data_IF_353566911828
#
_entry.id   IF_353566911828
#
_cell.length_a   1.000
_cell.length_b   1.000
_cell.length_c   1.000
_cell.angle_alpha   90.00
_cell.angle_beta   90.00
_cell.angle_gamma   90.00
#
_symmetry.space_group_name_H-M   'P 1'
#
loop_
_entity.id
_entity.type
_entity.pdbx_description
1 polymer ?
#
# COMPACT_ATOMS: atom_id res chain seq x y z
N UNK A 1 -7.32 4.72 1.94
CA UNK A 1 -5.89 4.36 1.88
C UNK A 1 -4.83 5.82 2.26
N UNK A 2 -4.94 7.27 1.88
CA UNK A 2 -3.77 8.03 2.59
C UNK A 2 -4.09 8.42 4.17
N UNK A 3 -5.41 8.68 4.72
CA UNK A 3 -5.55 8.95 5.85
C UNK A 3 -4.52 7.47 7.11
N UNK A 4 -5.26 6.51 7.08
CA UNK A 4 -4.75 5.44 7.96
C UNK A 4 -3.16 4.54 8.07
N UNK A 5 -2.92 4.94 6.56
CA UNK A 5 -2.10 3.70 6.59
C UNK A 5 -0.68 5.30 7.18
N UNK A 6 -0.77 6.48 6.20
CA UNK A 6 0.08 7.52 7.13
C UNK A 6 0.19 7.40 8.59
N UNK A 7 -0.96 7.20 9.48
CA UNK A 7 -0.78 7.20 10.70
C UNK A 7 -0.07 5.80 11.35
N UNK A 8 -0.15 4.71 10.66
CA UNK A 8 0.22 3.43 10.82
C UNK A 8 1.78 3.43 10.51
N UNK A 9 2.44 4.72 9.59
CA UNK A 9 3.46 4.80 9.57
C UNK A 9 4.05 5.91 10.22
N UNK A 10 3.32 6.41 11.19
CA UNK A 10 3.35 7.88 12.05
C UNK A 10 3.60 6.55 13.69
N UNK A 11 2.74 5.71 13.67
CA UNK A 11 2.92 4.84 14.82
C UNK A 11 4.91 4.35 15.06
N UNK A 12 4.96 3.91 13.23
CA UNK A 12 6.12 3.10 13.31
C UNK A 12 7.39 4.41 13.68
N UNK A 13 7.25 5.82 13.50
CA UNK A 13 7.72 6.64 13.73
C UNK A 13 7.74 6.83 15.34
N UNK A 14 7.19 7.01 15.63
CA UNK A 14 6.82 7.15 17.45
C UNK A 14 7.66 5.80 17.83
N UNK A 15 7.13 4.76 17.70
CA UNK A 15 8.19 3.55 18.20
C UNK A 15 9.67 3.70 17.77
N UNK A 16 9.63 4.34 17.03
CA UNK A 16 11.69 4.53 16.49
C UNK A 16 11.89 5.30 17.65
N UNK A 17 11.51 6.47 17.56
CA UNK A 17 12.11 7.37 18.63
C UNK A 17 11.92 7.03 19.68
N UNK A 18 11.08 6.32 20.16
CA UNK A 18 10.92 6.06 21.66
C UNK A 18 11.84 4.73 21.76
N UNK A 19 12.74 3.77 20.74
CA UNK A 19 14.06 3.18 20.66
C UNK A 19 14.99 4.02 21.21
N UNK A 20 15.11 5.07 21.35
CA UNK A 20 16.48 5.92 21.44
C UNK A 20 16.13 6.01 22.99
N UNK A 21 16.21 4.41 23.80
CA UNK A 21 16.47 4.62 25.75
C UNK A 21 17.52 3.64 25.57
N UNK A 22 17.86 3.24 26.86
CA UNK A 22 18.63 2.03 27.09
C UNK A 22 18.04 0.65 27.45
N UNK A 23 16.79 1.33 28.34
CA UNK A 23 15.80 0.45 28.59
C UNK A 23 14.53 1.00 27.29
N UNK A 24 13.80 -0.29 26.86
CA UNK A 24 12.77 -0.29 25.59
C UNK A 24 11.64 0.14 26.67
N UNK A 25 10.41 1.11 26.15
CA UNK A 25 9.32 2.00 27.17
C UNK A 25 8.30 0.45 27.81
N UNK A 26 8.43 -0.66 26.09
CA UNK A 26 7.55 -1.87 26.48
C UNK A 26 8.22 -2.76 27.31
N UNK A 27 9.04 -2.90 27.95
CA UNK A 27 9.93 -4.04 28.68
C UNK A 27 9.34 -4.08 30.15
N UNK A 28 9.14 -2.72 31.10
CA UNK A 28 8.08 -3.10 31.84
C UNK A 28 6.96 -2.97 32.26
N UNK A 29 6.02 -3.57 32.97
CA UNK A 29 5.24 -4.98 33.20
C UNK A 29 3.76 -3.60 33.15
N UNK A 30 4.02 -2.77 33.13
CA UNK A 30 2.67 -1.42 32.90
C UNK A 30 2.07 -1.66 31.76
N UNK A 31 1.39 -2.41 31.62
CA UNK A 31 0.51 -3.03 30.90
C UNK A 31 0.71 -3.04 29.15
N UNK A 32 0.93 -3.82 27.78
CA UNK A 32 1.36 -3.83 26.77
C UNK A 32 0.83 -2.98 25.64
N UNK A 33 -0.93 -2.36 26.72
CA UNK A 33 -1.35 -1.38 25.72
C UNK A 33 -0.97 0.24 25.92
N UNK A 34 0.55 0.69 26.82
CA UNK A 34 0.83 1.59 27.30
C UNK A 34 1.29 2.56 25.93
N UNK A 35 1.74 2.08 25.26
CA UNK A 35 3.16 2.81 24.16
C UNK A 35 1.99 4.01 23.58
N UNK A 36 0.65 3.38 23.06
CA UNK A 36 -0.70 4.24 22.52
C UNK A 36 -1.19 4.72 23.44
N UNK A 37 -1.68 4.40 24.46
CA UNK A 37 -2.48 4.66 25.32
C UNK A 37 -4.01 4.55 25.42
N UNK A 38 -4.15 3.08 24.77
CA UNK A 38 -5.22 2.97 24.51
C UNK A 38 -6.44 2.61 25.16
N UNK A 39 -5.97 2.60 26.46
CA UNK A 39 -6.70 2.25 27.23
C UNK A 39 -7.28 3.44 28.03
N UNK A 40 -7.42 4.79 27.38
CA UNK A 40 -7.83 6.17 27.83
C UNK A 40 -8.98 6.05 26.92
N UNK A 41 -9.15 4.98 26.27
CA UNK A 41 -10.97 5.01 25.20
C UNK A 41 -11.67 4.16 25.54
N UNK A 42 -13.21 3.98 25.75
CA UNK A 42 -13.87 3.14 26.26
C UNK A 42 -14.32 2.31 24.60
N UNK A 43 -14.18 2.65 23.71
CA UNK A 43 -14.53 2.55 22.07
C UNK A 43 -14.45 3.59 21.10
N UNK A 44 -15.21 3.10 20.17
CA UNK A 44 -15.57 4.21 18.49
C UNK A 44 -16.41 5.30 18.99
N UNK A 45 -17.49 5.12 20.20
CA UNK A 45 -18.30 5.70 20.94
C UNK A 45 -17.29 6.97 21.62
N UNK A 46 -16.57 6.70 22.24
CA UNK A 46 -15.68 7.79 22.87
C UNK A 46 -14.13 7.55 22.28
N UNK A 47 -13.73 8.65 21.20
CA UNK A 47 -12.26 8.42 21.00
C UNK A 47 -11.35 8.69 21.98
N UNK A 48 -11.80 9.00 22.70
CA UNK A 48 -10.79 10.47 23.44
C UNK A 48 -10.34 11.94 22.74
N UNK A 49 -9.37 12.45 23.14
CA UNK A 49 -8.54 13.29 22.95
C UNK A 49 -7.32 13.11 21.58
N UNK A 50 -7.25 13.87 20.61
CA UNK A 50 -5.84 13.85 20.29
C UNK A 50 -4.47 13.99 20.49
N UNK A 51 -3.64 12.85 20.50
CA UNK A 51 -2.06 12.50 21.16
C UNK A 51 -1.69 13.37 20.52
N UNK A 52 -1.03 14.43 20.99
CA UNK A 52 0.00 15.53 20.24
C UNK A 52 1.06 14.54 19.60
N UNK A 53 1.75 14.21 20.13
CA UNK A 53 2.80 13.44 20.20
C UNK A 53 3.04 12.61 19.07
N UNK A 54 1.85 11.24 18.99
CA UNK A 54 1.29 10.84 17.76
C UNK A 54 1.09 12.02 16.18
N UNK A 55 0.28 12.79 17.05
CA UNK A 55 -0.17 13.66 15.54
C UNK A 55 1.17 14.37 14.83
N UNK A 56 2.05 14.81 15.87
CA UNK A 56 3.66 15.11 15.29
C UNK A 56 3.99 14.15 14.96
N UNK A 57 4.30 13.11 14.98
CA UNK A 57 5.06 12.31 14.56
C UNK A 57 4.36 11.62 13.06
N UNK A 58 2.92 11.97 12.92
CA UNK A 58 2.19 11.49 11.62
C UNK A 58 2.42 12.92 10.77
N UNK A 59 2.46 13.79 11.36
CA UNK A 59 3.00 15.48 10.61
C UNK A 59 4.59 15.29 10.01
N UNK A 60 4.93 14.67 10.85
CA UNK A 60 6.63 14.61 10.26
C UNK A 60 7.01 12.94 9.34
N UNK A 61 5.80 12.56 9.30
CA UNK A 61 5.66 11.62 8.02
C UNK A 61 5.00 12.18 6.59
N UNK A 62 4.11 13.28 7.20
CA UNK A 62 3.59 14.21 5.82
C UNK A 62 4.21 14.90 5.50
N UNK A 63 5.51 15.60 6.09
CA UNK A 63 6.37 16.63 5.60
C UNK A 63 7.70 15.96 5.23
N UNK A 64 8.21 14.60 5.33
CA UNK A 64 9.08 13.65 4.75
C UNK A 64 7.96 13.52 3.13
N UNK A 65 6.70 12.84 2.87
CA UNK A 65 6.15 12.80 1.81
C UNK A 65 6.21 13.66 0.68
N UNK A 66 5.55 15.24 1.61
CA UNK A 66 5.81 16.40 0.29
C UNK A 66 7.07 16.43 -0.06
N UNK A 67 8.75 16.46 0.65
CA UNK A 67 9.44 16.87 0.11
C UNK A 67 10.00 15.40 -0.84
N UNK A 68 9.13 14.39 -0.72
CA UNK A 68 9.82 13.30 -1.58
C UNK A 68 8.74 13.66 -2.70
N UNK A 69 7.58 14.36 -2.91
CA UNK A 69 6.45 14.27 -4.06
C UNK A 69 6.98 15.46 -4.77
N UNK A 70 7.00 16.65 -3.90
CA UNK A 70 7.03 18.25 -4.64
C UNK A 70 7.26 18.42 -5.77
N UNK A 71 8.48 17.41 -6.42
CA UNK A 71 9.07 17.96 -7.97
C UNK A 71 9.00 16.44 -8.40
N UNK A 72 8.24 15.34 -7.98
CA UNK A 72 7.29 14.51 -9.09
C UNK A 72 8.43 13.43 -8.85
N UNK A 73 8.15 12.41 -10.09
CA UNK A 73 8.93 11.48 -10.22
C UNK A 73 10.58 11.51 -10.27
N UNK A 74 11.69 12.80 -10.53
CA UNK A 74 12.69 13.23 -10.35
C UNK A 74 13.43 13.24 -8.66
N UNK A 75 12.00 13.85 -8.03
CA UNK A 75 12.53 13.93 -6.28
C UNK A 75 12.06 12.53 -5.85
N UNK A 76 10.95 12.21 -6.17
CA UNK A 76 10.41 10.60 -5.76
C UNK A 76 11.60 9.72 -6.30
N UNK A 77 12.16 9.32 -6.84
CA UNK A 77 13.47 8.76 -7.69
C UNK A 77 14.32 8.72 -6.68
N UNK A 78 14.87 9.95 -6.40
CA UNK A 78 16.37 9.75 -5.57
C UNK A 78 15.60 9.51 -3.95
N UNK A 79 14.84 9.77 -3.46
CA UNK A 79 14.05 9.35 -1.60
C UNK A 79 13.89 8.21 -1.78
N UNK A 80 13.41 7.40 -3.08
CA UNK A 80 13.53 5.64 -3.63
C UNK A 80 14.82 4.84 -3.31
N UNK A 81 15.76 5.61 -3.97
CA UNK A 81 17.49 5.53 -3.78
C UNK A 81 18.29 5.25 -2.52
N UNK A 82 17.25 5.67 -1.54
CA UNK A 82 17.47 5.93 0.22
C UNK A 82 17.16 5.02 0.64
N UNK A 83 15.40 4.99 0.45
CA UNK A 83 14.40 3.92 1.19
C UNK A 83 14.79 2.01 0.33
N UNK A 84 14.37 2.32 -0.56
CA UNK A 84 15.16 0.92 -1.39
C UNK A 84 16.39 0.52 -1.06
N UNK A 85 17.23 1.36 -1.09
CA UNK A 85 18.72 1.08 -1.19
C UNK A 85 19.02 0.07 0.46
N UNK A 86 18.21 0.52 1.67
CA UNK A 86 18.73 -0.57 2.55
C UNK A 86 18.76 -2.03 2.34
N UNK A 87 17.92 -2.14 1.71
CA UNK A 87 18.20 -3.99 0.80
C UNK A 87 18.91 -4.34 0.52
N UNK A 88 19.97 -3.32 -0.64
CA UNK A 88 20.35 -3.49 -1.62
C UNK A 88 22.31 -3.78 -0.93
N UNK A 89 22.25 -3.01 0.18
CA UNK A 89 23.23 -2.81 1.31
C UNK A 89 23.90 -4.37 1.14
N UNK A 90 22.50 -4.89 1.43
CA UNK A 90 22.84 -6.55 2.07
C UNK A 90 22.91 -7.05 0.84
N UNK A 91 21.84 -7.40 -0.21
CA UNK A 91 22.15 -7.75 -1.27
C UNK A 91 23.66 -7.66 -2.38
N UNK A 92 24.70 -6.71 -1.40
CA UNK A 92 25.40 -6.14 -2.24
C UNK A 92 26.73 -7.01 -1.63
N UNK A 93 26.21 -7.35 -0.43
CA UNK A 93 27.01 -8.53 0.49
C UNK A 93 26.90 -9.74 0.24
N UNK A 94 25.93 -9.74 -0.26
CA UNK A 94 25.72 -11.46 -0.83
C UNK A 94 25.94 -11.63 -2.12
N UNK A 95 26.29 -10.58 -3.28
CA UNK A 95 26.85 -10.01 -4.44
C UNK A 95 28.08 -10.68 -4.41
N UNK A 96 28.80 -9.80 -3.60
CA UNK A 96 30.03 -10.04 -3.66
C UNK A 96 30.21 -11.44 -3.56
N UNK A 97 30.21 -12.31 -2.54
CA UNK A 97 30.12 -13.40 -1.95
C UNK A 97 29.54 -14.48 -3.10
N UNK A 98 28.44 -14.16 -3.68
CA UNK A 98 28.13 -14.86 -4.73
C UNK A 98 29.29 -15.18 -6.25
N UNK A 99 29.43 -13.84 -6.46
CA UNK A 99 30.43 -13.62 -7.66
C UNK A 99 31.63 -13.69 -7.34
N UNK A 100 32.51 -14.24 -6.34
CA UNK A 100 33.20 -15.35 -5.55
C UNK A 100 33.25 -16.99 -5.66
N UNK A 101 32.31 -17.11 -6.53
CA UNK A 101 31.56 -18.48 -6.80
C UNK A 101 31.95 -19.29 -8.05
N UNK A 102 32.83 -20.57 -8.18
CA UNK A 102 33.02 -21.05 -9.43
C UNK A 102 31.53 -20.99 -10.19
N UNK A 103 31.33 -20.62 -11.48
CA UNK A 103 29.68 -20.72 -12.25
C UNK A 103 29.28 -19.97 -12.09
N UNK A 104 29.44 -18.60 -11.41
CA UNK A 104 28.75 -17.51 -11.03
C UNK A 104 28.60 -16.85 -12.75
N UNK A 105 29.34 -16.58 -13.49
CA UNK A 105 29.42 -15.89 -14.70
C UNK A 105 28.39 -16.61 -15.63
N UNK A 106 28.42 -17.68 -15.60
CA UNK A 106 26.96 -18.06 -16.31
C UNK A 106 25.52 -17.92 -15.93
N UNK A 107 25.32 -18.13 -14.31
CA UNK A 107 24.56 -16.96 -13.98
C UNK A 107 23.87 -15.54 -13.91
N UNK A 108 25.10 -15.04 -14.33
CA UNK A 108 24.88 -13.50 -14.46
C UNK A 108 24.81 -13.51 -16.05
N UNK A 109 25.70 -14.19 -17.06
CA UNK A 109 25.42 -13.87 -18.62
C UNK A 109 23.73 -14.35 -18.56
N UNK A 110 23.24 -15.57 -17.55
CA UNK A 110 21.83 -15.92 -18.15
C UNK A 110 20.81 -14.97 -17.78
N UNK A 111 20.91 -13.78 -16.60
CA UNK A 111 20.08 -13.07 -16.13
C UNK A 111 20.43 -11.49 -16.87
N UNK A 112 21.57 -11.69 -17.84
CA UNK A 112 21.58 -10.22 -18.14
C UNK A 112 21.03 -10.49 -19.54
N UNK A 113 20.39 -11.35 -20.18
CA UNK A 113 20.22 -11.55 -21.83
C UNK A 113 18.56 -10.63 -21.49
N UNK A 114 17.80 -9.69 -22.29
CA UNK A 114 17.04 -8.97 -21.94
C UNK A 114 15.99 -9.23 -22.97
N UNK A 115 14.59 -9.81 -22.48
CA UNK A 115 13.18 -9.65 -22.82
C UNK A 115 12.41 -8.74 -22.33
N UNK A 116 12.19 -7.79 -22.92
CA UNK A 116 10.94 -6.79 -22.42
C UNK A 116 9.61 -6.98 -21.92
N UNK A 117 9.22 -8.07 -21.75
CA UNK A 117 8.46 -8.85 -20.27
C UNK A 117 8.47 -9.14 -19.39
N UNK A 118 10.01 -8.89 -18.83
CA UNK A 118 10.55 -9.14 -18.03
C UNK A 118 9.97 -8.31 -16.70
N UNK A 119 10.25 -6.88 -16.67
CA UNK A 119 9.74 -5.56 -15.60
C UNK A 119 8.68 -6.08 -14.91
N UNK A 120 7.35 -6.69 -15.19
CA UNK A 120 6.43 -6.85 -14.82
C UNK A 120 6.44 -8.08 -14.15
N UNK A 121 7.08 -9.44 -14.88
CA UNK A 121 7.31 -10.58 -14.39
C UNK A 121 8.29 -10.91 -13.03
N UNK A 122 9.59 -9.87 -12.89
CA UNK A 122 10.43 -9.99 -12.46
C UNK A 122 9.84 -8.88 -11.15
N UNK A 123 8.80 -8.20 -11.31
CA UNK A 123 8.64 -7.40 -10.14
C UNK A 123 7.53 -8.12 -9.43
N UNK A 124 6.18 -8.89 -10.39
CA UNK A 124 5.46 -10.38 -9.17
C UNK A 124 6.41 -10.57 -8.72
N UNK A 125 7.76 -11.64 -9.22
CA UNK A 125 8.08 -12.22 -8.54
C UNK A 125 9.22 -11.95 -7.37
N UNK A 126 9.59 -10.90 -7.28
CA UNK A 126 10.03 -10.26 -6.84
C UNK A 126 9.18 -10.04 -5.41
N UNK A 127 8.03 -9.31 -5.15
CA UNK A 127 6.80 -9.13 -4.61
C UNK A 127 6.30 -10.73 -3.41
N UNK A 128 6.52 -11.30 -4.99
CA UNK A 128 5.86 -12.72 -4.01
C UNK A 128 7.07 -13.61 -3.07
N UNK A 129 8.06 -13.32 -3.69
CA UNK A 129 9.15 -13.48 -2.54
C UNK A 129 9.51 -13.01 -1.64
N UNK A 130 9.53 -11.42 -1.82
CA UNK A 130 9.11 -10.83 -0.52
C UNK A 130 8.26 -10.75 0.76
N UNK A 131 6.67 -11.23 -0.04
CA UNK A 131 5.66 -11.67 1.01
C UNK A 131 5.95 -12.90 1.69
N UNK A 132 6.26 -13.70 0.46
CA UNK A 132 6.75 -15.28 1.10
C UNK A 132 7.97 -14.96 2.52
N UNK A 133 8.91 -14.78 2.13
CA UNK A 133 9.84 -14.64 3.48
C UNK A 133 9.55 -13.51 4.37
N UNK A 134 8.78 -12.29 4.04
CA UNK A 134 8.20 -11.53 5.56
C UNK A 134 7.03 -12.59 6.24
N UNK A 135 6.55 -13.20 5.41
CA UNK A 135 5.66 -14.37 5.91
C UNK A 135 5.92 -15.43 6.69
N UNK A 136 7.03 -15.98 6.54
CA UNK A 136 8.32 -16.87 7.31
C UNK A 136 8.75 -16.08 8.31
N UNK A 137 9.49 -15.02 8.51
CA UNK A 137 9.95 -14.34 9.35
C UNK A 137 8.61 -14.11 10.51
N UNK A 138 7.53 -13.54 9.84
CA UNK A 138 6.73 -13.04 10.67
C UNK A 138 6.04 -14.46 11.52
N UNK A 139 5.74 -15.67 11.20
CA UNK A 139 5.58 -16.33 11.88
C UNK A 139 6.55 -16.95 12.92
N UNK A 140 7.90 -16.88 12.39
CA UNK A 140 9.06 -17.45 13.34
C UNK A 140 8.93 -16.82 14.51
N UNK A 141 8.62 -15.31 14.28
CA UNK A 141 8.48 -14.67 15.78
C UNK A 141 7.50 -15.03 16.85
N UNK A 142 6.17 -15.12 15.75
CA UNK A 142 4.96 -15.78 16.62
C UNK A 142 5.26 -17.49 17.62
N UNK A 143 5.75 -17.87 16.76
CA UNK A 143 5.96 -19.08 17.25
C UNK A 143 7.08 -19.05 18.52
N UNK A 144 7.74 -18.56 18.50
CA UNK A 144 9.08 -17.95 19.68
C UNK A 144 8.27 -17.56 20.67
N UNK A 145 7.17 -16.78 20.25
CA UNK A 145 6.18 -15.88 21.50
C UNK A 145 5.22 -16.64 22.38
N UNK A 146 4.77 -17.37 21.20
CA UNK A 146 3.36 -18.45 21.68
C UNK A 146 4.25 -19.55 22.86
N UNK A 147 5.62 -20.17 22.53
CA UNK A 147 6.78 -20.72 23.14
C UNK A 147 6.60 -20.10 24.83
N UNK A 148 7.14 -18.62 24.87
CA UNK A 148 7.39 -18.10 25.93
C UNK A 148 6.20 -17.91 26.81
N UNK A 149 5.23 -17.47 26.04
CA UNK A 149 3.69 -17.62 26.76
C UNK A 149 2.79 -18.52 27.10
N UNK A 150 3.70 -19.53 26.53
CA UNK A 150 2.98 -20.88 26.42
C UNK A 150 1.18 -20.94 26.16
N UNK A 151 0.78 -20.27 24.99
CA UNK A 151 -0.21 -19.82 24.32
C UNK A 151 -0.31 -20.10 23.16
N UNK A 152 -1.55 -20.86 22.59
CA UNK A 152 -1.45 -21.29 21.06
C UNK A 152 -1.03 -20.13 20.26
N UNK A 153 -0.76 -20.25 18.98
CA UNK A 153 -0.56 -19.16 18.29
C UNK A 153 -1.78 -18.37 17.43
N UNK A 154 -2.79 -19.15 17.61
CA UNK A 154 -3.80 -18.50 16.79
C UNK A 154 -4.27 -17.44 18.32
N UNK A 155 -4.38 -17.92 19.32
CA UNK A 155 -4.49 -16.17 20.15
C UNK A 155 -3.53 -14.97 20.21
N UNK A 156 -2.50 -15.47 19.73
CA UNK A 156 -1.56 -14.50 19.45
C UNK A 156 -1.87 -13.19 18.27
N UNK A 157 -2.64 -13.79 17.29
CA UNK A 157 -3.03 -13.64 15.86
C UNK A 157 -4.01 -12.39 15.74
N UNK A 158 -5.16 -12.20 16.62
CA UNK A 158 -6.34 -12.14 16.95
C UNK A 158 -6.31 -10.57 17.54
N UNK A 159 -5.10 -9.93 17.64
CA UNK A 159 -5.18 -8.32 17.55
C UNK A 159 -5.46 -8.04 16.14
N UNK A 160 -5.29 -8.39 14.91
CA UNK A 160 -5.57 -7.79 13.99
C UNK A 160 -4.22 -7.39 12.84
N UNK A 161 -3.71 -6.86 11.90
CA UNK A 161 -2.33 -7.15 11.23
C UNK A 161 -2.01 -5.53 11.82
N UNK A 162 -2.49 -4.06 12.49
CA UNK A 162 -1.56 -3.91 13.57
C UNK A 162 -1.32 -4.15 14.75
N UNK A 163 -2.04 -4.41 15.66
CA UNK A 163 -2.25 -5.41 16.99
C UNK A 163 -0.75 -6.26 16.53
N UNK A 164 -0.49 -6.94 15.64
CA UNK A 164 0.71 -7.88 15.54
C UNK A 164 1.99 -7.43 15.62
N UNK A 165 2.10 -6.18 14.77
CA UNK A 165 3.25 -5.69 14.80
C UNK A 165 3.72 -4.30 15.30
N UNK A 166 2.51 -3.87 16.62
CA UNK A 166 2.66 -2.73 17.10
C UNK A 166 2.68 -3.76 18.69
N UNK A 167 2.36 -4.93 18.83
CA UNK A 167 2.10 -4.96 20.60
C UNK A 167 2.58 -6.65 20.00
N UNK A 168 2.73 -7.44 19.33
CA UNK A 168 3.24 -8.35 19.84
C UNK A 168 4.79 -8.46 19.59
N UNK A 169 5.61 -7.86 18.63
CA UNK A 169 6.49 -8.07 17.77
C UNK A 169 7.71 -6.88 19.21
N UNK A 170 7.13 -5.87 18.78
CA UNK A 170 8.01 -5.09 20.19
C UNK A 170 8.21 -5.80 21.68
N UNK A 171 7.18 -6.90 22.57
CA UNK A 171 7.51 -7.87 23.15
C UNK A 171 8.42 -8.55 22.74
N UNK A 172 8.27 -9.60 21.70
CA UNK A 172 9.52 -10.77 21.09
C UNK A 172 10.75 -9.85 20.83
N UNK A 173 10.60 -8.61 20.72
CA UNK A 173 12.01 -7.73 20.57
C UNK A 173 12.71 -7.22 21.62
N UNK A 174 11.85 -7.47 22.56
CA UNK A 174 12.26 -6.88 24.08
C UNK A 174 13.05 -8.47 24.94
N UNK A 175 12.73 -9.34 24.27
CA UNK A 175 13.13 -10.39 24.86
C UNK A 175 14.50 -10.57 24.90
N UNK A 176 14.57 -10.29 23.43
CA UNK A 176 16.17 -10.00 22.96
C UNK A 176 17.44 -9.93 23.58
N UNK A 177 18.36 -10.50 23.52
CA UNK A 177 19.85 -9.14 23.46
C UNK A 177 19.45 -8.19 22.87
N UNK A 178 20.23 -7.29 23.71
CA UNK A 178 20.59 -5.77 22.35
C UNK A 178 19.19 -5.53 21.61
N UNK A 179 18.33 -5.75 22.72
CA UNK A 179 16.69 -5.30 22.11
C UNK A 179 16.72 -4.15 21.47
N UNK A 180 17.11 -2.90 22.15
CA UNK A 180 17.06 -1.55 21.39
C UNK A 180 17.53 -1.61 19.51
N UNK A 181 19.03 -2.31 19.62
CA UNK A 181 19.21 -2.59 18.24
C UNK A 181 17.95 -3.00 17.22
N UNK A 182 17.66 -4.27 17.62
CA UNK A 182 16.69 -4.93 16.77
C UNK A 182 15.16 -4.32 17.05
N UNK A 183 15.15 -3.26 17.64
CA UNK A 183 14.16 -2.43 17.95
C UNK A 183 14.56 -1.63 16.66
N UNK A 184 15.22 -0.69 17.02
CA UNK A 184 15.35 0.07 15.56
C UNK A 184 15.40 -0.01 14.17
N UNK A 185 16.48 -0.88 13.93
CA UNK A 185 15.93 -1.64 12.58
C UNK A 185 14.80 -2.32 12.62
N UNK A 186 13.86 -2.59 13.44
CA UNK A 186 12.55 -3.63 13.03
C UNK A 186 11.41 -2.06 12.56
N UNK A 187 11.62 -0.96 13.71
CA UNK A 187 10.77 0.41 12.88
C UNK A 187 11.08 1.49 11.69
N UNK A 188 12.24 0.90 11.93
CA UNK A 188 13.69 1.72 10.67
C UNK A 188 12.86 1.05 9.39
N UNK A 189 13.09 -0.58 9.13
CA UNK A 189 12.30 -1.33 8.03
C UNK A 189 10.72 -0.83 8.00
N UNK A 190 10.08 -0.75 9.29
CA UNK A 190 8.60 -0.27 8.78
C UNK A 190 7.95 0.72 8.36
N UNK A 191 9.21 1.96 8.48
CA UNK A 191 8.47 3.12 8.15
C UNK A 191 9.47 3.17 6.41
N UNK A 192 10.25 2.68 5.78
CA UNK A 192 11.12 2.56 4.69
C UNK A 192 9.98 1.82 4.01
N UNK A 193 9.12 0.53 4.40
CA UNK A 193 8.49 -0.25 3.82
C UNK A 193 7.02 0.67 3.21
N UNK A 194 6.54 1.71 4.42
CA UNK A 194 5.37 2.14 4.37
C UNK A 194 5.48 3.35 3.50
N UNK A 195 6.94 4.14 3.45
CA UNK A 195 6.53 5.57 2.82
C UNK A 195 6.94 5.12 1.16
N UNK A 196 7.71 3.67 0.49
CA UNK A 196 7.67 3.18 -0.63
C UNK A 196 6.01 3.41 -1.52
N UNK A 197 5.37 2.82 -0.51
CA UNK A 197 3.94 2.61 -0.84
C UNK A 197 3.15 3.64 -1.03
N UNK A 198 3.51 4.65 0.10
CA UNK A 198 2.68 5.84 -0.04
C UNK A 198 3.26 6.70 -0.92
N UNK A 199 4.21 6.80 -1.77
CA UNK A 199 4.90 7.25 -2.59
C UNK A 199 4.17 7.22 -3.72
N UNK A 200 4.15 5.77 -3.84
CA UNK A 200 3.46 5.08 -5.37
C UNK A 200 1.82 5.80 -5.60
N UNK A 201 1.26 5.49 -4.19
CA UNK A 201 -0.09 5.67 -4.30
C UNK A 201 -0.97 7.24 -4.69
N UNK A 202 0.20 8.20 -4.30
CA UNK A 202 -0.19 9.23 -3.54
C UNK A 202 0.60 10.16 -5.55
N UNK A 203 1.53 9.97 -6.00
CA UNK A 203 2.21 10.26 -7.47
C UNK A 203 0.92 9.86 -7.97
N UNK A 204 0.66 8.62 -8.60
CA UNK A 204 -0.66 8.12 -9.21
C UNK A 204 -1.86 8.96 -9.58
N UNK A 205 -2.22 9.35 -8.06
CA UNK A 205 -3.28 10.49 -7.66
C UNK A 205 -2.60 11.77 -8.21
N UNK A 206 -1.83 12.19 -7.70
CA UNK A 206 -1.58 13.87 -8.21
C UNK A 206 -1.14 13.63 -9.91
N UNK A 207 -0.60 12.66 -10.34
CA UNK A 207 -0.29 12.54 -11.70
C UNK A 207 -1.91 12.52 -12.55
N UNK A 208 -2.52 11.40 -12.18
CA UNK A 208 -3.95 11.84 -13.11
C UNK A 208 -4.17 13.00 -12.35
N UNK A 209 -4.64 13.59 -11.57
CA UNK A 209 -5.37 15.16 -11.17
C UNK A 209 -4.33 16.17 -12.17
N UNK A 210 -2.89 16.09 -12.13
CA UNK A 210 -2.50 17.15 -13.53
C UNK A 210 -2.62 16.80 -14.38
N UNK A 211 -2.67 15.73 -14.77
CA UNK A 211 -2.88 15.11 -16.63
C UNK A 211 -4.48 15.60 -16.83
N UNK A 212 -5.40 15.83 -16.01
CA UNK A 212 -6.82 16.05 -16.74
C UNK A 212 -6.68 17.59 -16.36
N UNK A 213 -6.50 18.39 -15.66
CA UNK A 213 -6.52 20.01 -15.35
C UNK A 213 -5.00 20.19 -15.92
N UNK A 214 -4.13 20.40 -16.28
CA UNK A 214 -3.00 20.95 -16.98
C UNK A 214 -2.68 22.18 -16.66
N UNK A 215 -3.62 23.01 -17.06
CA UNK A 215 -3.64 24.68 -16.63
C UNK A 215 -3.83 25.10 -15.39
N UNK A 216 -4.46 24.37 -14.70
CA UNK A 216 -4.69 24.73 -12.97
C UNK A 216 -3.73 24.28 -12.22
N UNK A 217 -3.72 23.30 -12.16
CA UNK A 217 -2.90 22.09 -11.45
C UNK A 217 -1.79 21.88 -11.44
N UNK A 218 -1.23 21.59 -13.17
CA UNK A 218 0.21 21.59 -13.55
C UNK A 218 0.89 22.44 -13.77
N UNK A 219 1.05 23.96 -13.73
CA UNK A 219 1.50 25.33 -13.66
C UNK A 219 1.82 25.18 -12.09
N UNK A 220 1.30 24.49 -10.73
CA UNK A 220 1.25 25.09 -9.94
C UNK A 220 1.75 23.79 -8.92
N UNK A 221 2.41 22.38 -9.41
CA UNK A 221 2.29 21.29 -8.97
C UNK A 221 2.72 21.15 -7.50
N UNK A 222 3.59 22.06 -7.15
CA UNK A 222 4.44 21.82 -5.94
C UNK A 222 2.90 22.72 -4.61
N UNK A 223 3.02 23.47 -5.18
CA UNK A 223 1.43 24.31 -3.85
C UNK A 223 0.37 23.13 -3.82
N UNK A 224 -0.38 22.47 -5.17
CA UNK A 224 -1.19 21.49 -5.18
C UNK A 224 -1.05 20.33 -4.25
N UNK A 225 0.38 19.66 -4.32
CA UNK A 225 0.86 18.44 -3.41
C UNK A 225 1.05 18.95 -2.42
N UNK A 226 1.22 20.33 -1.82
CA UNK A 226 0.89 20.48 -0.38
C UNK A 226 -0.59 20.91 -0.09
N UNK A 227 -1.24 21.84 -0.72
CA UNK A 227 -2.44 21.60 -0.32
C UNK A 227 -2.92 20.16 -0.02
N UNK A 228 -3.06 19.41 -1.22
CA UNK A 228 -3.63 17.93 -0.93
C UNK A 228 -2.60 17.36 0.38
N UNK A 229 -1.69 17.09 0.67
CA UNK A 229 -1.57 16.70 2.10
C UNK A 229 -1.67 17.46 3.14
N UNK A 230 -1.97 18.84 3.22
CA UNK A 230 -2.69 19.17 4.64
C UNK A 230 -3.81 19.12 4.45
N UNK A 231 -4.81 18.63 3.61
CA UNK A 231 -5.88 18.42 3.45
C UNK A 231 -6.23 16.65 3.78
N UNK A 232 -5.16 15.55 3.06
CA UNK A 232 -5.23 14.69 3.85
C UNK A 232 -4.80 14.46 5.67
N UNK A 233 -4.30 15.06 5.62
CA UNK A 233 -3.03 15.32 7.17
C UNK A 233 -4.71 15.35 8.39
N UNK A 234 -5.61 16.37 8.19
CA UNK A 234 -6.48 17.35 8.41
C UNK A 234 -8.04 15.96 8.48
N UNK A 235 -7.56 15.20 7.64
CA UNK A 235 -8.64 14.08 7.38
C UNK A 235 -8.26 13.06 8.12
N UNK A 236 -6.83 12.70 8.77
CA UNK A 236 -6.26 11.93 9.25
C UNK A 236 -5.74 12.02 11.00
N UNK A 237 -6.87 13.46 11.45
CA UNK A 237 -6.29 13.32 12.74
C UNK A 237 -6.99 12.75 14.04
N UNK A 238 -8.68 12.18 13.23
CA UNK A 238 -9.00 11.20 14.13
C UNK A 238 -8.74 9.82 14.36
N UNK A 239 -7.39 9.72 13.34
CA UNK A 239 -6.80 8.31 13.59
C UNK A 239 -5.88 8.30 14.86
N UNK A 240 -5.48 10.08 15.24
CA UNK A 240 -4.29 9.80 16.14
C UNK A 240 -5.13 9.96 17.60
N UNK A 241 -6.11 10.03 17.85
CA UNK A 241 -6.92 9.85 18.93
C UNK A 241 -6.49 8.55 19.83
N UNK A 242 -6.42 8.86 21.29
CA UNK A 242 -6.38 7.73 22.04
C UNK A 242 -7.26 6.55 21.74
N UNK A 243 -8.39 6.02 21.07
CA UNK A 243 -9.09 5.18 20.44
C UNK A 243 -8.71 5.13 18.82
N UNK A 244 -7.71 5.86 18.36
CA UNK A 244 -7.16 5.92 16.73
C UNK A 244 -7.52 4.07 16.36
N UNK A 245 -6.76 3.43 16.88
CA UNK A 245 -6.48 2.32 16.40
C UNK A 245 -8.24 1.51 15.89
N UNK A 246 -9.40 1.79 16.66
CA UNK A 246 -10.11 1.17 16.02
C UNK A 246 -10.94 1.94 14.98
N UNK A 247 -10.43 3.29 14.83
CA UNK A 247 -10.78 4.21 14.04
C UNK A 247 -10.04 3.43 12.60
N UNK A 248 -8.86 3.64 12.51
CA UNK A 248 -7.94 2.82 11.73
C UNK A 248 -8.21 1.18 10.98
N UNK A 249 -9.01 0.70 12.25
CA UNK A 249 -9.52 -0.91 11.68
C UNK A 249 -10.46 -0.34 11.20
N UNK A 250 -11.68 0.59 11.33
CA UNK A 250 -12.53 0.49 10.70
C UNK A 250 -12.29 0.76 9.19
N UNK A 251 -11.35 1.80 9.49
CA UNK A 251 -10.81 2.30 7.41
C UNK A 251 -10.13 1.51 6.43
N UNK A 252 -9.46 0.85 7.67
CA UNK A 252 -8.57 -0.66 7.01
C UNK A 252 -9.76 -1.86 6.02
N UNK A 253 -10.74 -1.84 7.10
CA UNK A 253 -11.69 -3.07 6.34
C UNK A 253 -12.64 -2.09 5.68
N UNK A 254 -13.14 -1.01 5.49
CA UNK A 254 -14.31 -0.88 4.95
C UNK A 254 -13.36 -0.12 4.21
N UNK A 255 -12.28 0.89 4.07
CA UNK A 255 -11.85 1.66 2.98
C UNK A 255 -11.64 0.91 1.97
N UNK A 256 -10.42 0.39 1.59
CA UNK A 256 -10.21 0.39 -0.15
C UNK A 256 -10.71 -1.22 -0.41
N UNK A 257 -10.83 -2.28 0.59
CA UNK A 257 -10.53 -3.69 0.03
C UNK A 257 -11.91 -4.10 -1.50
N UNK A 258 -12.95 -3.86 -1.26
CA UNK A 258 -14.10 -3.81 -1.53
C UNK A 258 -13.92 -3.34 -2.59
N UNK A 259 -14.05 -1.62 -2.80
CA UNK A 259 -14.23 -1.01 -3.91
C UNK A 259 -12.91 -1.23 -4.35
N UNK A 260 -11.41 -1.20 -4.20
CA UNK A 260 -10.30 -1.70 -5.16
C UNK A 260 -10.80 -2.82 -6.15
N UNK A 261 -11.21 -3.81 -5.39
CA UNK A 261 -11.56 -4.96 -6.36
C UNK A 261 -12.90 -4.51 -7.36
N UNK A 262 -13.70 -3.97 -6.85
CA UNK A 262 -15.15 -3.41 -7.85
C UNK A 262 -14.16 -2.65 -8.97
N UNK A 263 -12.90 -1.84 -8.83
CA UNK A 263 -12.99 -0.99 -10.18
C UNK A 263 -11.88 -1.22 -10.96
N UNK A 264 -10.72 -2.76 -10.25
CA UNK A 264 -9.95 -3.13 -10.84
C UNK A 264 -10.60 -4.37 -11.62
N UNK A 265 -12.11 -4.52 -11.48
CA UNK A 265 -12.84 -5.54 -12.47
C UNK A 265 -13.62 -4.79 -13.50
N UNK A 266 -14.10 -3.51 -13.09
CA UNK A 266 -14.32 -2.00 -13.95
C UNK A 266 -13.61 -2.28 -15.30
N UNK A 267 -12.26 -1.62 -15.05
CA UNK A 267 -10.80 -1.77 -15.51
C UNK A 267 -10.73 -2.68 -16.52
N UNK A 268 -10.73 -3.72 -15.96
CA UNK A 268 -10.22 -4.51 -16.45
C UNK A 268 -11.49 -5.62 -17.91
N UNK A 269 -12.97 -5.32 -17.33
CA UNK A 269 -13.74 -5.72 -18.08
C UNK A 269 -13.90 -4.58 -19.39
N UNK A 270 -13.70 -3.47 -18.67
CA UNK A 270 -13.43 -2.55 -20.00
C UNK A 270 -12.13 -2.22 -21.04
N UNK A 271 -11.31 -2.76 -20.98
CA UNK A 271 -10.11 -2.91 -21.83
C UNK A 271 -10.21 -4.45 -22.22
N UNK A 272 -10.96 -5.68 -21.71
CA UNK A 272 -10.76 -6.96 -22.28
C UNK A 272 -12.04 -7.21 -23.38
N UNK A 273 -13.35 -6.73 -22.41
CA UNK A 273 -14.34 -6.64 -23.64
C UNK A 273 -15.40 -5.88 -24.20
N UNK A 274 -14.79 -4.43 -23.71
CA UNK A 274 -15.17 -2.92 -24.26
C UNK A 274 -14.08 -3.01 -25.60
N UNK A 275 -13.11 -2.76 -24.99
CA UNK A 275 -12.27 -2.20 -26.09
C UNK A 275 -11.83 -3.47 -27.03
N UNK A 276 -11.60 -4.85 -26.36
CA UNK A 276 -11.29 -5.97 -27.06
C UNK A 276 -10.08 -6.43 -27.01
N UNK A 277 -9.86 -7.27 -26.56
CA UNK A 277 -8.34 -7.90 -26.47
C UNK A 277 -7.50 -8.58 -27.66
N UNK A 278 -8.28 -9.04 -28.42
CA UNK A 278 -7.85 -8.49 -29.96
C UNK A 278 -7.04 -6.92 -30.48
N UNK A 279 -7.61 -6.25 -30.27
CA UNK A 279 -7.05 -4.84 -30.55
C UNK A 279 -6.00 -4.41 -29.33
N UNK A 280 -6.16 -4.87 -28.18
CA UNK A 280 -5.40 -4.14 -27.35
C UNK A 280 -3.81 -5.20 -27.32
N UNK A 281 -3.91 -6.60 -27.91
CA UNK A 281 -2.46 -7.63 -28.34
C UNK A 281 -1.83 -6.67 -29.85
N UNK A 282 -2.83 -6.03 -30.90
CA UNK A 282 -2.20 -5.91 -31.84
C UNK A 282 -1.61 -3.91 -31.38
N UNK A 283 -2.03 -3.46 -30.10
CA UNK A 283 -1.47 -2.47 -29.44
C UNK A 283 0.23 -2.64 -29.05
N UNK A 284 0.06 -3.83 -28.56
CA UNK A 284 1.31 -4.04 -27.69
C UNK A 284 2.37 -4.71 -28.81
N UNK A 285 1.56 -5.33 -29.60
CA UNK A 285 2.77 -5.40 -31.04
C UNK A 285 3.29 -3.97 -31.85
N UNK A 286 2.80 -3.45 -31.56
CA UNK A 286 2.66 -1.76 -31.98
C UNK A 286 4.22 -1.16 -31.18
N UNK A 287 3.57 -1.28 -29.80
CA UNK A 287 4.85 -1.06 -28.60
C UNK A 287 5.99 -1.73 -28.56
N UNK A 288 5.87 -2.83 -28.15
CA UNK A 288 7.20 -3.84 -27.91
C UNK A 288 7.40 -4.64 -29.35
N UNK A 289 7.18 -4.77 -30.25
CA UNK A 289 7.11 -5.12 -31.68
C UNK A 289 7.40 -6.65 -31.60
N UNK A 290 6.70 -7.07 -30.99
CA UNK A 290 5.66 -8.84 -30.78
C UNK A 290 4.46 -9.07 -30.41
N UNK A 291 3.93 -9.53 -30.65
CA UNK A 291 2.74 -9.88 -30.27
C UNK A 291 2.60 -10.90 -28.59
N UNK A 292 1.70 -10.52 -27.84
CA UNK A 292 1.58 -10.69 -26.23
C UNK A 292 1.22 -12.83 -27.03
N UNK A 293 1.77 -13.82 -26.18
CA UNK A 293 1.24 -14.99 -26.36
C UNK A 293 -0.17 -15.67 -25.99
N UNK A 294 -0.65 -16.45 -26.97
CA UNK A 294 -1.99 -17.47 -26.53
C UNK A 294 -2.27 -17.26 -24.70
N UNK A 295 -1.46 -17.65 -23.72
CA UNK A 295 -1.55 -17.75 -22.33
C UNK A 295 -2.10 -16.07 -21.91
N UNK A 296 -1.70 -14.99 -22.02
CA UNK A 296 -1.84 -13.72 -21.45
C UNK A 296 -3.62 -13.09 -22.24
N UNK A 297 -3.49 -13.78 -23.37
CA UNK A 297 -5.04 -13.33 -24.51
C UNK A 297 -6.13 -14.28 -23.76
N UNK A 298 -6.13 -15.40 -23.32
CA UNK A 298 -7.10 -16.55 -23.00
C UNK A 298 -7.37 -15.11 -21.17
N UNK A 299 -6.06 -15.52 -20.43
CA UNK A 299 -5.56 -14.79 -18.85
C UNK A 299 -6.92 -13.47 -19.05
N UNK A 300 -6.62 -12.57 -20.01
CA UNK A 300 -7.08 -11.40 -20.15
C UNK A 300 -8.95 -11.42 -20.71
N UNK A 301 -8.65 -12.32 -21.82
CA UNK A 301 -10.14 -12.50 -21.91
C UNK A 301 -11.45 -13.09 -21.08
N UNK A 302 -10.77 -13.75 -19.91
CA UNK A 302 -11.79 -14.47 -18.63
C UNK A 302 -11.11 -13.56 -17.49
N UNK A 303 -11.94 -12.97 -17.38
CA UNK A 303 -11.67 -11.26 -16.24
C UNK A 303 -12.46 -12.32 -14.69
N UNK A 304 -12.72 -13.75 -15.02
CA UNK A 304 -13.96 -14.33 -14.56
C UNK A 304 -13.24 -14.52 -13.24
N UNK A 305 -11.83 -15.02 -13.14
CA UNK A 305 -11.46 -14.50 -11.74
C UNK A 305 -11.32 -13.66 -10.68
N UNK A 306 -11.54 -12.74 -11.48
CA UNK A 306 -11.43 -11.41 -10.54
C UNK A 306 -13.14 -10.68 -10.01
N UNK A 307 -13.93 -11.39 -11.06
CA UNK A 307 -15.34 -11.01 -10.35
C UNK A 307 -15.83 -12.13 -9.28
N UNK A 308 -14.50 -13.66 -9.72
CA UNK A 308 -15.15 -14.45 -8.45
C UNK A 308 -14.75 -14.42 -7.19
N UNK A 309 -13.34 -13.86 -6.79
CA UNK A 309 -13.08 -12.69 -5.52
C UNK A 309 -13.73 -11.77 -5.11
N UNK A 310 -14.26 -10.69 -6.38
CA UNK A 310 -15.02 -10.14 -5.29
C UNK A 310 -16.67 -10.49 -4.92
N UNK A 311 -17.00 -11.17 -5.85
CA UNK A 311 -18.46 -11.94 -5.17
C UNK A 311 -18.12 -12.74 -3.86
N UNK A 312 -17.13 -13.48 -3.89
CA UNK A 312 -16.62 -13.90 -2.16
C UNK A 312 -16.68 -13.11 -1.87
N UNK A 313 -15.68 -12.02 -1.57
CA UNK A 313 -15.76 -10.74 -0.58
C UNK A 313 -17.21 -10.09 -0.33
N UNK A 314 -18.33 -10.38 -0.80
CA UNK A 314 -19.33 -9.44 -0.72
C UNK A 314 -20.31 -10.57 0.07
N UNK A 315 -20.19 -12.03 0.13
CA UNK A 315 -20.69 -12.29 0.78
C UNK A 315 -20.41 -13.13 2.08
N UNK A 316 -18.95 -13.17 2.13
CA UNK A 316 -18.71 -13.19 3.62
C UNK A 316 -17.65 -12.20 4.11
N UNK A 317 -18.14 -11.26 4.04
CA UNK A 317 -17.42 -9.72 4.14
C UNK A 317 -16.76 -10.45 5.91
N UNK A 318 -15.36 -9.79 6.16
CA UNK A 318 -14.28 -9.85 7.52
C UNK A 318 -15.23 -9.14 8.55
N UNK A 319 -15.62 -10.02 9.49
CA UNK A 319 -16.47 -9.04 10.85
C UNK A 319 -15.58 -8.08 11.13
N UNK A 320 -15.95 -7.10 11.28
CA UNK A 320 -15.12 -5.52 12.02
C UNK A 320 -14.98 -6.41 13.98
N UNK A 321 -15.54 -6.63 14.12
CA UNK A 321 -15.52 -7.32 15.78
C UNK A 321 -14.77 -7.98 16.39
N UNK A 322 -13.76 -7.42 17.23
CA UNK A 322 -12.76 -7.80 17.84
C UNK A 322 -13.15 -8.68 19.36
N UNK A 323 -12.49 -10.07 19.51
CA UNK A 323 -12.70 -11.14 20.67
C UNK A 323 -12.77 -9.98 22.13
N UNK A 324 -12.48 -8.70 22.05
CA UNK A 324 -12.16 -7.80 23.12
C UNK A 324 -13.28 -6.74 23.22
N UNK A 325 -13.52 -6.46 21.68
CA UNK A 325 -14.63 -5.35 21.72
C UNK A 325 -15.50 -5.19 20.48
N UNK A 326 -16.90 -4.81 20.67
CA UNK A 326 -17.74 -5.29 19.72
C UNK A 326 -18.58 -4.10 19.37
N UNK A 327 -18.35 -3.78 17.93
CA UNK A 327 -18.52 -2.12 17.95
C UNK A 327 -19.63 -1.94 17.14
N UNK A 328 -20.12 -0.85 17.99
CA UNK A 328 -21.65 -0.47 17.94
C UNK A 328 -22.13 -0.29 16.10
N UNK A 329 -23.26 -0.76 16.20
CA UNK A 329 -23.98 -0.36 14.78
C UNK A 329 -23.96 0.71 13.68
N UNK A 330 -23.70 2.11 14.43
CA UNK A 330 -23.44 3.18 13.66
C UNK A 330 -21.89 2.92 12.77
N UNK A 331 -20.69 3.06 13.09
CA UNK A 331 -19.30 2.43 12.62
C UNK A 331 -19.66 1.94 11.20
N UNK A 332 -20.23 0.61 11.58
CA UNK A 332 -20.69 -0.71 10.95
C UNK A 332 -21.47 0.28 9.54
N UNK A 333 -22.42 0.89 9.56
CA UNK A 333 -23.35 2.00 8.88
C UNK A 333 -22.31 2.72 7.99
N UNK A 334 -21.57 3.63 8.80
CA UNK A 334 -20.54 4.35 8.09
C UNK A 334 -19.66 3.41 7.19
N UNK A 335 -18.99 2.73 7.50
CA UNK A 335 -18.15 1.57 6.49
C UNK A 335 -19.07 0.93 5.75
N UNK A 336 -19.90 0.53 5.65
CA UNK A 336 -20.74 0.08 4.29
C UNK A 336 -21.14 1.45 3.45
N UNK A 337 -21.54 2.75 4.40
CA UNK A 337 -21.63 3.74 3.27
C UNK A 337 -20.48 4.35 2.81
N UNK A 338 -19.10 4.27 3.21
CA UNK A 338 -17.94 4.79 2.38
C UNK A 338 -17.64 3.31 1.76
N UNK A 339 -17.62 2.17 1.51
CA UNK A 339 -17.49 1.10 0.87
C UNK A 339 -18.28 1.11 -0.47
N UNK A 340 -19.83 1.60 -0.26
CA UNK A 340 -20.71 1.79 -1.41
C UNK A 340 -19.90 3.07 -2.13
N UNK A 341 -20.21 4.22 -1.81
CA UNK A 341 -19.63 5.47 -1.70
C UNK A 341 -18.64 5.96 -3.28
N UNK A 342 -17.88 5.13 -2.60
CA UNK A 342 -16.18 4.75 -3.73
C UNK A 342 -17.04 4.39 -5.42
N UNK A 343 -17.14 3.05 -5.22
CA UNK A 343 -17.53 2.89 -6.95
C UNK A 343 -18.66 3.56 -7.54
N UNK A 344 -19.67 3.99 -6.63
CA UNK A 344 -20.87 4.70 -7.07
C UNK A 344 -20.63 5.54 -7.82
N UNK A 345 -19.98 6.62 -7.00
CA UNK A 345 -19.94 8.26 -7.89
C UNK A 345 -18.66 7.63 -8.91
N UNK A 346 -17.89 6.69 -9.13
CA UNK A 346 -16.80 6.61 -10.45
C UNK A 346 -18.11 6.10 -11.38
N UNK A 347 -19.08 4.89 -10.73
CA UNK A 347 -20.40 4.93 -12.13
C UNK A 347 -20.85 6.07 -12.74
N UNK A 348 -21.46 6.62 -11.79
CA UNK A 348 -22.29 8.13 -11.77
C UNK A 348 -21.78 9.17 -12.57
N UNK A 349 -20.51 9.36 -12.75
CA UNK A 349 -19.83 10.06 -13.71
C UNK A 349 -19.46 9.62 -15.28
N UNK A 350 -19.57 7.91 -15.30
CA UNK A 350 -19.85 7.57 -16.49
C UNK A 350 -20.79 7.92 -17.30
N UNK A 351 -20.81 8.31 -18.40
CA UNK A 351 -22.07 8.72 -18.76
C UNK A 351 -22.94 8.09 -19.59
N UNK A 352 -24.23 7.65 -19.33
CA UNK A 352 -25.22 6.46 -19.76
C UNK A 352 -24.62 6.25 -20.94
N UNK A 353 -24.58 7.25 -22.25
CA UNK A 353 -23.95 6.84 -23.48
C UNK A 353 -22.65 6.55 -23.56
N UNK A 354 -21.97 6.19 -22.76
CA UNK A 354 -21.00 4.96 -22.91
C UNK A 354 -21.56 3.35 -22.80
N UNK A 355 -22.97 3.61 -22.34
CA UNK A 355 -22.89 1.95 -22.41
C UNK A 355 -23.85 1.40 -23.45
N UNK A 356 -23.98 2.64 -24.43
CA UNK A 356 -25.09 2.43 -25.46
C UNK A 356 -25.00 2.69 -26.68
N UNK A 357 -23.68 3.27 -27.38
CA UNK A 357 -22.94 3.91 -28.45
C UNK A 357 -21.49 3.29 -29.00
N UNK A 358 -21.27 2.11 -29.85
CA UNK A 358 -20.14 1.38 -29.73
C UNK A 358 -18.95 1.96 -30.90
N UNK A 359 -19.27 2.93 -31.25
CA UNK A 359 -18.18 3.79 -32.44
C UNK A 359 -17.81 5.28 -32.56
N UNK A 360 -18.42 6.37 -31.80
CA UNK A 360 -17.71 7.61 -32.37
C UNK A 360 -17.07 8.31 -31.00
N UNK A 361 -17.62 8.35 -30.00
CA UNK A 361 -16.79 8.61 -28.38
C UNK A 361 -15.46 7.14 -28.35
N UNK A 362 -15.13 6.41 -29.11
CA UNK A 362 -14.08 5.75 -29.00
C UNK A 362 -12.77 6.30 -29.63
N UNK A 363 -13.08 6.79 -30.69
CA UNK A 363 -12.36 7.82 -31.38
C UNK A 363 -11.72 9.15 -30.90
N UNK A 364 -12.80 9.74 -29.74
CA UNK A 364 -12.50 10.67 -28.56
C UNK A 364 -11.67 10.15 -27.46
N UNK A 365 -12.01 9.35 -26.63
CA UNK A 365 -11.50 8.99 -25.15
C UNK A 365 -10.53 8.35 -25.60
N UNK A 366 -10.01 7.29 -26.53
CA UNK A 366 -8.75 6.53 -26.94
C UNK A 366 -7.84 7.75 -27.27
N UNK A 367 -8.09 8.82 -28.08
CA UNK A 367 -7.24 9.73 -28.55
C UNK A 367 -6.99 10.92 -27.86
N UNK A 368 -7.57 11.33 -27.37
CA UNK A 368 -7.40 12.57 -26.28
C UNK A 368 -6.68 11.62 -24.59
N UNK A 369 -7.17 10.64 -23.92
CA UNK A 369 -6.56 10.52 -22.62
C UNK A 369 -5.45 9.01 -22.99
N UNK A 370 -5.41 8.43 -24.37
CA UNK A 370 -3.68 7.73 -24.15
C UNK A 370 -3.44 7.45 -25.43
N UNK A 371 -3.77 8.80 -26.55
CA UNK A 371 -2.34 9.27 -27.43
C UNK A 371 -1.59 10.35 -26.41
N UNK A 372 -2.07 10.57 -25.15
CA UNK A 372 -1.00 12.06 -24.38
C UNK A 372 0.04 11.38 -23.55
N UNK A 373 -0.31 9.62 -23.09
CA UNK A 373 0.09 9.28 -21.69
C UNK A 373 1.45 8.40 -22.32
N UNK A 374 1.10 7.61 -23.93
CA UNK A 374 2.22 6.86 -23.95
C UNK A 374 2.94 7.54 -25.39
N UNK A 375 2.20 8.26 -26.46
CA UNK A 375 2.65 8.77 -27.69
C UNK A 375 3.93 9.89 -27.65
N UNK A 376 4.16 10.40 -26.28
CA UNK A 376 5.43 11.31 -26.31
C UNK A 376 6.02 11.41 -27.34
N UNK A 377 6.74 10.63 -28.04
CA UNK A 377 7.60 10.30 -29.24
C UNK A 377 7.69 9.60 -30.24
N UNK A 378 6.94 10.23 -31.43
CA UNK A 378 6.80 10.09 -32.14
C UNK A 378 6.84 11.37 -33.43
N UNK A 379 7.96 11.68 -33.66
CA UNK A 379 7.80 13.12 -34.37
C UNK A 379 7.49 12.16 -36.09
N UNK A 380 6.25 13.21 -35.97
CA UNK A 380 5.48 13.12 -37.49
C UNK A 380 7.09 13.45 -38.44
N UNK A 381 6.72 12.19 -39.50
CA UNK A 381 7.83 12.13 -40.69
C UNK A 381 6.40 12.19 -41.68
#
# INVERSE_FOLDING_TARGET
MGMYYNTIIGWAVYYFVASFTSELPWTSCDHPRNVLENYRSDGMDDLGAIKWSLALCVFAVFVLVYFSLWKGVRSTGKAVWITAVAPYIVLIILLFRGASLPGAGDGIRYFLTPQWVDDALLTSSINLATSLLAGLVIFAVLGYMAEIRNVSIDQLGLEGPPGLVFVVYPEAIATKAGSTFWSMIFFFLLITLGLDSTFGGLEAMITGLCDEYPVLLGRRKELFVGMLLVFIYLCALPTTTYGGMYFVDLLNVYGPGIAILFLVFVEAMGVSWCYGTQRFSDDIESMLGFQPGPFWKITWAYVIFILLIFICTLIDPVPLDTQDYTYPAWPIKVGWVLTCSQPSRCLDRIPPRCFGVTSILYRYFVHIFWRKQWFGCVPSI
#
